data_IF_628744067185
#
_entry.id   IF_628744067185
#
_cell.length_a   1.000
_cell.length_b   1.000
_cell.length_c   1.000
_cell.angle_alpha   90.00
_cell.angle_beta   90.00
_cell.angle_gamma   90.00
#
_symmetry.space_group_name_H-M   'P 1'
#
loop_
_entity.id
_entity.type
_entity.pdbx_description
1 polymer ?
#
# COMPACT_ATOMS: atom_id res chain seq x y z
N UNK A 1 -14.65 9.05 -6.84
CA UNK A 1 -13.49 8.87 -6.07
C UNK A 1 -13.74 8.62 -4.84
N UNK A 2 -12.80 7.62 -4.75
CA UNK A 2 -12.45 6.84 -3.19
C UNK A 2 -11.74 6.67 -2.88
N UNK A 3 -10.80 7.37 -1.84
CA UNK A 3 -9.55 7.34 -1.19
C UNK A 3 -9.47 5.98 -0.28
N UNK A 4 -8.74 5.02 -0.83
CA UNK A 4 -8.14 4.31 0.27
C UNK A 4 -6.69 4.26 1.05
N UNK A 5 -7.10 4.56 2.06
CA UNK A 5 -5.73 4.38 2.66
C UNK A 5 -5.44 3.37 3.55
N UNK A 6 -4.05 2.86 3.23
CA UNK A 6 -3.72 1.59 3.94
C UNK A 6 -2.63 1.73 4.76
N UNK A 7 -2.68 1.06 6.10
CA UNK A 7 -1.32 0.95 7.31
C UNK A 7 -0.71 -0.58 7.27
N UNK A 8 0.17 -0.87 6.73
CA UNK A 8 1.24 -1.73 6.79
C UNK A 8 2.30 -1.75 8.29
N UNK A 9 1.71 -2.61 9.15
CA UNK A 9 1.93 -2.76 10.32
C UNK A 9 3.58 -3.87 10.05
N UNK A 10 4.39 -3.26 10.14
CA UNK A 10 5.70 -4.01 9.54
C UNK A 10 6.18 -5.27 11.10
N UNK A 11 6.74 -6.62 11.25
CA UNK A 11 7.69 -6.54 12.30
C UNK A 11 8.85 -5.76 12.97
N UNK A 12 9.44 -5.89 13.93
CA UNK A 12 10.38 -5.20 14.68
C UNK A 12 11.76 -5.26 13.57
N UNK A 13 11.85 -3.96 13.21
CA UNK A 13 12.94 -3.69 12.74
C UNK A 13 12.69 -4.07 10.97
N UNK A 14 11.50 -4.24 10.60
CA UNK A 14 11.30 -4.70 9.38
C UNK A 14 10.91 -3.32 8.50
N UNK A 15 10.59 -2.35 8.78
CA UNK A 15 10.16 -1.21 8.00
C UNK A 15 11.06 -0.69 7.09
N UNK A 16 12.50 -0.99 7.33
CA UNK A 16 13.20 -0.30 6.26
C UNK A 16 13.32 -1.46 4.76
N UNK A 17 12.57 -2.82 5.14
CA UNK A 17 12.85 -3.54 4.07
C UNK A 17 11.42 -3.70 2.83
N UNK A 18 10.44 -3.30 3.72
CA UNK A 18 8.91 -2.79 3.35
C UNK A 18 8.99 -1.36 2.35
N UNK A 19 10.19 -0.16 2.93
CA UNK A 19 10.24 1.22 2.45
C UNK A 19 10.95 0.56 0.81
N UNK A 20 12.05 -0.64 0.71
CA UNK A 20 12.80 -1.27 -0.16
C UNK A 20 12.14 -1.57 -1.18
N UNK A 21 10.84 -2.84 -0.77
CA UNK A 21 9.69 -3.26 -1.78
C UNK A 21 8.97 -2.18 -2.66
N UNK A 22 8.40 -1.39 -1.79
CA UNK A 22 8.07 -0.38 -1.88
C UNK A 22 8.42 0.78 -3.20
N UNK A 23 9.85 0.84 -2.99
CA UNK A 23 10.63 1.75 -4.09
C UNK A 23 11.23 1.33 -4.90
N UNK A 24 11.29 -0.06 -4.84
CA UNK A 24 12.27 -0.94 -6.28
C UNK A 24 11.28 -2.04 -6.97
N UNK A 25 9.98 -2.33 -6.32
CA UNK A 25 8.80 -3.53 -6.58
C UNK A 25 7.42 -2.88 -6.76
N UNK A 26 6.92 -2.60 -5.52
CA UNK A 26 5.57 -2.16 -5.61
C UNK A 26 4.54 -1.24 -6.37
N UNK A 27 5.86 -0.08 -6.38
CA UNK A 27 5.39 0.59 -7.24
C UNK A 27 5.27 0.97 -8.95
N UNK A 28 6.17 0.35 -9.04
CA UNK A 28 6.64 -0.42 -10.50
C UNK A 28 5.37 -1.00 -11.29
N UNK A 29 5.04 -2.41 -10.25
CA UNK A 29 3.36 -3.05 -10.23
C UNK A 29 2.23 -1.70 -10.19
N UNK A 30 2.38 -0.85 -9.55
CA UNK A 30 1.25 -0.04 -9.20
C UNK A 30 1.11 0.64 -10.69
N UNK A 31 1.73 1.18 -11.06
CA UNK A 31 2.02 2.26 -12.45
C UNK A 31 1.56 1.28 -13.76
N UNK A 32 1.99 -0.25 -13.62
CA UNK A 32 1.55 -1.19 -14.40
C UNK A 32 0.11 -1.47 -14.63
N UNK A 33 -0.58 -1.87 -13.16
CA UNK A 33 -2.01 -1.81 -13.68
C UNK A 33 -3.05 -0.56 -12.74
N UNK A 34 -2.28 0.32 -13.45
CA UNK A 34 -3.06 1.99 -13.31
C UNK A 34 -3.50 2.18 -11.70
N UNK A 35 -2.61 1.86 -10.85
CA UNK A 35 -3.00 1.68 -9.27
C UNK A 35 -2.17 3.77 -8.64
N UNK A 36 -3.10 4.61 -8.73
CA UNK A 36 -2.53 5.57 -8.74
C UNK A 36 -2.43 6.06 -6.42
N UNK A 37 -1.12 6.66 -6.79
CA UNK A 37 -1.10 7.19 -5.14
C UNK A 37 -1.12 8.37 -5.16
N UNK A 38 -1.85 8.56 -3.79
CA UNK A 38 -2.04 10.12 -2.95
C UNK A 38 -0.41 10.27 -2.60
N UNK A 39 0.14 9.79 -1.66
CA UNK A 39 1.25 9.85 -0.84
C UNK A 39 1.54 8.96 0.18
N UNK A 40 2.58 8.68 1.26
CA UNK A 40 3.17 7.85 1.68
C UNK A 40 4.19 8.45 2.75
N UNK A 41 3.67 7.59 4.33
CA UNK A 41 4.73 8.31 5.17
C UNK A 41 4.70 7.36 5.99
N UNK A 42 5.93 7.39 6.66
CA UNK A 42 6.40 6.85 7.90
C UNK A 42 6.07 7.77 9.29
N UNK A 43 5.41 6.54 9.95
CA UNK A 43 5.18 7.42 11.49
C UNK A 43 6.25 8.16 11.97
N UNK A 44 6.39 9.41 12.57
CA UNK A 44 7.46 9.76 13.44
C UNK A 44 7.04 10.43 14.66
N UNK A 45 5.82 10.12 14.92
CA UNK A 45 5.01 10.18 16.28
C UNK A 45 3.70 9.75 16.42
N UNK A 46 3.69 8.57 17.42
CA UNK A 46 1.92 7.95 17.39
C UNK A 46 1.88 6.62 17.73
N UNK A 47 0.73 5.54 17.50
CA UNK A 47 1.09 4.84 18.28
C UNK A 47 1.80 3.38 18.04
N UNK A 48 2.45 3.60 16.89
CA UNK A 48 3.65 2.76 16.05
C UNK A 48 4.33 3.46 15.29
N UNK A 49 5.55 3.65 15.60
CA UNK A 49 6.67 4.01 14.39
C UNK A 49 7.30 3.00 13.54
N UNK A 50 6.84 1.34 13.73
CA UNK A 50 7.00 0.69 12.71
C UNK A 50 5.87 0.32 11.81
N UNK A 51 5.31 1.56 11.32
CA UNK A 51 4.60 1.11 10.07
C UNK A 51 4.53 2.28 9.03
N UNK A 52 4.21 1.83 7.68
CA UNK A 52 3.64 2.71 6.61
C UNK A 52 2.61 2.50 6.33
N UNK A 53 2.19 4.03 6.21
CA UNK A 53 0.46 4.65 5.86
C UNK A 53 0.68 5.18 4.65
N UNK A 54 0.11 4.44 3.98
CA UNK A 54 -0.52 5.95 2.33
C UNK A 54 -1.49 5.40 1.89
N UNK A 55 -1.93 6.40 0.86
CA UNK A 55 -3.32 6.69 0.12
C UNK A 55 -3.76 6.60 -1.04
N UNK A 56 -4.47 5.84 -1.43
CA UNK A 56 -4.97 5.06 -3.66
C UNK A 56 -5.88 6.01 -3.37
N UNK A 57 -6.06 6.15 -5.25
CA UNK A 57 -6.79 7.02 -5.80
C UNK A 57 -7.62 5.86 -6.32
N UNK A 58 -9.23 6.03 -6.25
CA UNK A 58 -10.25 4.96 -6.99
C UNK A 58 -10.70 5.83 -7.16
N UNK A 59 -11.50 5.14 -8.74
CA UNK A 59 -12.98 6.14 -9.17
C UNK A 59 -14.14 5.37 -8.70
N UNK A 60 -14.15 4.00 -8.36
CA UNK A 60 -15.09 3.18 -7.69
C UNK A 60 -14.75 1.84 -7.40
N UNK A 61 -15.51 1.31 -6.10
CA UNK A 61 -15.49 0.30 -5.45
C UNK A 61 -14.85 -0.75 -6.54
N UNK A 62 -15.42 -1.15 -7.75
CA UNK A 62 -15.40 -2.03 -8.51
C UNK A 62 -14.19 -2.00 -9.22
N UNK A 63 -13.80 -0.89 -9.89
CA UNK A 63 -12.46 -0.93 -10.56
C UNK A 63 -11.36 -1.04 -9.56
N UNK A 64 -11.36 -0.19 -8.09
CA UNK A 64 -10.48 -0.98 -7.11
C UNK A 64 -10.08 -2.39 -7.26
N UNK A 65 -11.47 -3.38 -6.96
CA UNK A 65 -11.39 -4.71 -6.84
C UNK A 65 -10.58 -5.27 -8.25
N UNK A 66 -11.23 -4.95 -9.14
CA UNK A 66 -10.58 -5.37 -10.53
C UNK A 66 -9.09 -4.92 -10.72
N UNK A 67 -8.49 -3.99 -10.73
CA UNK A 67 -6.79 -3.67 -10.72
C UNK A 67 -6.30 -3.75 -9.70
N UNK A 68 -6.74 -3.77 -8.13
CA UNK A 68 -6.23 -4.72 -7.16
C UNK A 68 -6.09 -6.01 -7.21
N UNK A 69 -7.18 -7.00 -7.88
CA UNK A 69 -7.12 -8.19 -7.66
C UNK A 69 -6.01 -8.64 -8.76
N UNK A 70 -6.40 -8.11 -9.62
CA UNK A 70 -5.07 -8.17 -11.09
C UNK A 70 -3.67 -7.89 -10.62
N UNK A 71 -3.24 -7.05 -9.69
CA UNK A 71 -2.17 -6.81 -8.85
C UNK A 71 -1.98 -7.70 -8.14
N UNK A 72 -2.50 -8.49 -6.84
CA UNK A 72 -2.64 -9.28 -6.29
C UNK A 72 -2.29 -11.19 -7.29
N UNK A 73 -3.06 -10.73 -8.13
CA UNK A 73 -3.16 -12.40 -8.75
C UNK A 73 -1.32 -12.13 -9.76
N UNK A 74 -0.83 -11.31 -9.99
CA UNK A 74 0.46 -11.14 -10.53
C UNK A 74 1.14 -11.70 -10.28
N UNK A 75 1.78 -13.30 -11.37
CA UNK A 75 3.12 -14.16 -10.81
C UNK A 75 4.46 -13.19 -10.39
N UNK A 76 4.81 -12.60 -11.15
CA UNK A 76 5.76 -11.70 -11.09
C UNK A 76 5.76 -10.86 -9.40
N UNK A 77 4.68 -10.08 -9.31
CA UNK A 77 4.29 -9.80 -7.93
C UNK A 77 4.50 -10.53 -7.10
N UNK A 78 3.92 -11.83 -7.17
CA UNK A 78 3.99 -13.12 -5.83
C UNK A 78 5.85 -13.41 -5.83
N UNK A 79 6.04 -13.82 -6.70
CA UNK A 79 7.10 -14.11 -6.88
C UNK A 79 8.17 -13.25 -5.89
N UNK A 80 8.29 -12.02 -6.65
CA UNK A 80 8.99 -11.12 -6.05
C UNK A 80 8.87 -10.77 -4.69
N UNK A 81 7.46 -10.89 -4.33
CA UNK A 81 6.68 -10.09 -3.05
C UNK A 81 7.76 -11.37 -2.18
N UNK A 82 7.63 -12.38 -2.42
CA UNK A 82 7.68 -13.66 -1.99
C UNK A 82 9.47 -13.56 -1.46
N UNK A 83 10.09 -13.35 -2.75
CA UNK A 83 11.74 -13.51 -2.55
C UNK A 83 11.73 -12.25 -1.42
N UNK A 84 11.39 -10.94 -0.93
CA UNK A 84 11.44 -10.13 0.35
C UNK A 84 11.13 -10.56 1.35
N UNK A 85 10.60 -11.65 1.50
CA UNK A 85 9.87 -12.04 2.93
C UNK A 85 10.56 -13.40 3.14
N UNK A 86 11.43 -13.82 2.19
CA UNK A 86 11.82 -14.93 2.28
C UNK A 86 12.67 -15.82 3.81
N UNK A 87 13.53 -14.28 4.18
CA UNK A 87 13.92 -14.62 5.51
C UNK A 87 13.07 -14.40 6.52
N UNK A 88 12.18 -13.12 6.62
CA UNK A 88 11.73 -13.24 7.94
C UNK A 88 10.28 -12.33 7.01
N UNK A 89 8.85 -12.30 7.51
CA UNK A 89 7.93 -11.73 7.50
C UNK A 89 8.32 -10.09 7.19
N UNK A 90 7.80 -9.22 6.60
CA UNK A 90 7.99 -8.14 6.70
C UNK A 90 6.58 -7.43 7.07
N UNK A 91 4.62 -7.73 6.96
CA UNK A 91 4.58 -7.26 7.29
C UNK A 91 3.53 -8.12 8.25
N UNK A 92 3.18 -7.41 9.25
CA UNK A 92 2.44 -8.67 10.24
C UNK A 92 0.69 -8.08 10.46
N UNK A 93 0.58 -7.26 9.73
CA UNK A 93 -1.20 -6.83 9.79
C UNK A 93 -0.91 -5.43 8.93
N UNK A 94 -2.04 -5.83 7.92
CA UNK A 94 -2.82 -4.43 7.31
C UNK A 94 -3.82 -4.28 7.84
N UNK A 95 -4.28 -3.07 7.56
CA UNK A 95 -5.91 -2.06 8.05
C UNK A 95 -5.67 -1.57 6.72
N UNK A 96 -6.81 -1.61 6.93
CA UNK A 96 -7.28 -0.51 5.42
C UNK A 96 -8.67 0.32 5.14
N UNK A 97 -9.23 1.21 4.95
CA UNK A 97 -10.42 2.37 5.09
C UNK A 97 -10.61 2.61 3.52
N UNK A 98 -11.33 2.88 3.75
CA UNK A 98 -12.57 3.87 2.30
C UNK A 98 -13.16 5.05 2.56
N UNK A 99 -12.04 5.71 2.29
CA UNK A 99 -12.86 7.43 2.68
C UNK A 99 -13.45 8.07 1.33
N UNK A 100 -14.51 8.52 1.79
CA UNK A 100 -15.47 9.71 0.71
C UNK A 100 -14.78 10.99 1.42
N UNK A 101 -14.24 11.66 0.19
CA UNK A 101 -13.44 13.12 0.61
C UNK A 101 -15.15 14.09 0.86
N UNK A 102 -14.48 14.93 2.01
CA UNK A 102 -15.82 16.10 2.10
C UNK A 102 -15.82 17.36 1.34
N UNK A 103 -16.86 18.18 1.03
CA UNK A 103 -17.16 19.05 0.42
C UNK A 103 -15.66 20.24 0.36
N UNK A 104 -14.97 19.95 1.44
CA UNK A 104 -13.74 21.07 1.78
C UNK A 104 -12.56 20.32 2.12
N UNK A 105 -12.60 18.88 1.65
CA UNK A 105 -11.04 18.67 1.45
C UNK A 105 -10.25 19.34 -0.28
N UNK A 106 -9.06 19.53 0.43
CA UNK A 106 -8.34 19.79 -0.68
C UNK A 106 -8.26 18.84 -1.91
N UNK A 107 -8.18 17.01 -1.19
CA UNK A 107 -8.20 16.43 -2.18
C UNK A 107 -9.20 15.49 -2.85
N UNK A 108 -10.26 16.62 -3.41
CA UNK A 108 -11.58 16.32 -4.31
C UNK A 108 -10.98 15.96 -5.78
#
# INVERSE_FOLDING_TARGET
>A
MIVEMRVYHCAPGRLPALNERFSTITLGFFKKYGIEQIGFWTTVAGPSNQALTYLLKWESLAEREQKWNAFQADPEWIRQRNATEAEKIIVERVENQFLAPTAYSALR
#
